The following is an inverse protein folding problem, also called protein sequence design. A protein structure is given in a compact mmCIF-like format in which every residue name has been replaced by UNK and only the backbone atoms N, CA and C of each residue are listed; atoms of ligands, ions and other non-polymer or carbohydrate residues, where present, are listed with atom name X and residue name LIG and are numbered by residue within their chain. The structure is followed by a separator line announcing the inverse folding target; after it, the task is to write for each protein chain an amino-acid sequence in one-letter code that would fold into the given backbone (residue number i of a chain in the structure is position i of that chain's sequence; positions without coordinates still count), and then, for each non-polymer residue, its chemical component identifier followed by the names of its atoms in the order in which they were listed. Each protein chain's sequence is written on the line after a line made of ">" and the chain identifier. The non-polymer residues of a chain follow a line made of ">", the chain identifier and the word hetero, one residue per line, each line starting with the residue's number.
data_IF_954461980400
#
_entry.id   IF_954461980400
#
_cell.length_a   1.000
_cell.length_b   1.000
_cell.length_c   1.000
_cell.angle_alpha   90.00
_cell.angle_beta   90.00
_cell.angle_gamma   90.00
#
_symmetry.space_group_name_H-M   'P 1'
#
loop_
_entity.id
_entity.type
_entity.pdbx_description
1 polymer ?
#
# COMPACT_ATOMS: atom_id res chain seq x y z
N UNK A 1 0.30 -14.02 14.03
CA UNK A 1 0.83 -12.65 14.49
C UNK A 1 1.39 -13.07 13.23
N UNK A 2 2.18 -11.76 12.16
CA UNK A 2 2.53 -11.66 10.68
C UNK A 2 3.60 -10.53 10.96
N UNK A 3 4.88 -10.79 11.32
CA UNK A 3 6.34 -10.11 11.11
C UNK A 3 6.34 -8.93 10.06
N UNK A 4 5.85 -9.20 8.57
CA UNK A 4 5.72 -7.72 8.20
C UNK A 4 4.80 -6.83 8.59
N UNK A 5 3.68 -6.88 9.67
CA UNK A 5 2.78 -5.81 9.75
C UNK A 5 3.35 -4.87 10.86
N UNK A 6 4.55 -5.91 11.96
CA UNK A 6 5.07 -4.87 12.86
C UNK A 6 6.59 -4.17 12.29
N UNK A 7 7.13 -5.05 11.19
CA UNK A 7 8.40 -4.49 10.53
C UNK A 7 8.11 -2.98 9.59
N UNK A 8 6.75 -3.08 8.72
CA UNK A 8 6.48 -2.00 8.18
C UNK A 8 5.69 -1.31 8.90
N UNK A 9 5.27 -1.29 9.97
CA UNK A 9 4.31 -0.50 10.96
C UNK A 9 3.03 -0.47 10.28
N UNK A 10 2.71 -1.21 9.25
CA UNK A 10 1.07 -1.28 8.63
C UNK A 10 0.26 -1.90 10.21
N UNK A 11 0.59 -2.51 10.77
CA UNK A 11 0.01 -2.57 12.07
C UNK A 11 -1.17 -1.26 12.70
N UNK A 12 -0.48 -0.16 12.56
CA UNK A 12 -0.84 0.93 13.64
C UNK A 12 -1.10 1.83 12.49
N UNK A 13 -1.74 1.90 11.70
CA UNK A 13 -2.47 2.76 10.59
C UNK A 13 -3.33 3.50 11.10
N UNK A 14 -3.71 3.99 12.34
CA UNK A 14 -3.87 4.77 13.58
C UNK A 14 -3.79 6.47 12.57
N UNK A 15 -3.84 6.67 11.46
CA UNK A 15 -3.62 7.71 10.46
C UNK A 15 -4.85 8.28 10.41
N UNK A 16 -5.42 9.63 11.20
CA UNK A 16 -6.81 10.22 10.34
C UNK A 16 -6.59 11.32 9.89
N UNK A 17 -6.18 11.47 8.44
CA UNK A 17 -6.33 11.99 7.77
C UNK A 17 -7.30 13.13 8.03
N UNK A 18 -7.62 14.80 7.76
CA UNK A 18 -8.49 15.61 7.65
C UNK A 18 -9.79 14.82 6.91
N UNK A 19 -11.02 14.87 7.77
CA UNK A 19 -11.88 14.25 6.64
C UNK A 19 -12.29 14.92 5.83
N UNK A 20 -12.25 16.76 6.06
CA UNK A 20 -12.55 17.62 4.96
C UNK A 20 -11.68 17.53 3.70
N UNK A 21 -10.32 17.09 3.42
CA UNK A 21 -9.55 17.39 2.62
C UNK A 21 -9.39 15.89 2.24
N UNK A 22 -9.76 14.58 2.57
CA UNK A 22 -9.58 13.71 2.18
C UNK A 22 -11.13 12.61 2.81
N UNK A 23 -11.99 13.43 2.31
CA UNK A 23 -13.29 12.84 2.43
C UNK A 23 -13.72 11.08 1.88
N UNK A 24 -12.57 11.22 0.89
CA UNK A 24 -12.53 9.37 0.64
C UNK A 24 -11.75 8.19 1.14
N UNK A 25 -11.09 8.86 2.61
CA UNK A 25 -9.90 8.04 2.96
C UNK A 25 -11.15 7.43 4.48
N UNK A 26 -11.62 6.22 3.87
CA UNK A 26 -12.28 5.67 5.29
C UNK A 26 -11.67 4.35 5.66
N UNK A 27 -12.45 4.09 6.50
CA UNK A 27 -12.04 2.39 7.18
C UNK A 27 -11.88 1.36 6.59
N UNK A 28 -13.02 1.32 5.38
CA UNK A 28 -12.51 0.45 4.54
C UNK A 28 -11.39 0.74 3.48
N UNK A 29 -11.11 1.55 2.95
CA UNK A 29 -10.04 1.40 2.31
C UNK A 29 -8.76 1.80 2.91
N UNK A 30 -8.54 2.22 4.59
CA UNK A 30 -7.56 1.62 4.78
C UNK A 30 -7.13 0.46 5.18
N UNK A 31 -8.54 -0.18 5.69
CA UNK A 31 -7.91 -1.89 5.63
C UNK A 31 -7.73 -2.17 4.90
N UNK A 32 -7.99 -1.97 3.25
CA UNK A 32 -7.51 -2.28 2.13
C UNK A 32 -6.13 -2.04 1.87
N UNK A 33 -5.76 -0.89 1.86
CA UNK A 33 -4.15 -0.56 2.13
C UNK A 33 -3.20 -1.66 3.10
N UNK A 34 -3.46 -1.75 4.04
CA UNK A 34 -3.29 -2.73 4.95
C UNK A 34 -3.05 -3.86 4.52
N UNK A 35 -4.13 -4.52 3.95
CA UNK A 35 -4.21 -6.13 3.10
C UNK A 35 -3.12 -6.22 2.08
N UNK A 36 -3.18 -4.86 0.92
CA UNK A 36 -2.49 -4.57 -0.27
C UNK A 36 -0.95 -4.89 0.32
N UNK A 37 -0.45 -4.52 1.26
CA UNK A 37 0.97 -4.58 2.30
C UNK A 37 1.23 -5.58 2.72
N UNK A 38 0.46 -6.39 3.14
CA UNK A 38 0.84 -7.75 4.24
C UNK A 38 0.34 -9.01 2.66
N UNK A 39 -0.47 -8.83 1.69
CA UNK A 39 -0.23 -10.21 0.44
C UNK A 39 1.10 -9.83 -0.28
N UNK A 40 1.05 -8.22 -0.73
CA UNK A 40 2.88 -8.30 -1.11
C UNK A 40 4.00 -8.93 -0.70
N UNK A 41 4.14 -8.59 0.94
CA UNK A 41 5.13 -9.00 1.47
C UNK A 41 4.76 -10.32 1.52
N UNK A 42 3.86 -10.87 1.92
CA UNK A 42 3.91 -12.35 1.97
C UNK A 42 4.06 -13.25 0.51
N UNK A 43 3.59 -12.33 -0.30
CA UNK A 43 3.89 -13.40 -2.03
C UNK A 43 5.45 -13.47 -2.33
N UNK A 44 6.48 -12.42 -1.40
CA UNK A 44 7.70 -11.81 -1.44
C UNK A 44 8.36 -13.31 -0.78
N UNK A 45 8.31 -13.22 0.08
CA UNK A 45 8.57 -14.78 0.74
C UNK A 45 8.15 -15.57 1.00
N UNK A 46 6.83 -16.13 0.25
CA UNK A 46 6.32 -17.57 0.06
C UNK A 46 7.13 -17.55 -1.47
N UNK A 47 7.17 -16.95 -2.25
CA UNK A 47 8.03 -16.76 -3.47
C UNK A 47 9.29 -16.73 -4.16
N UNK A 48 10.41 -16.76 -2.66
CA UNK A 48 11.31 -16.34 -2.59
C UNK A 48 11.97 -15.78 -3.40
N UNK A 49 11.22 -14.26 -3.57
CA UNK A 49 11.43 -13.50 -4.45
C UNK A 49 12.59 -13.47 -4.03
N UNK A 50 13.77 -12.10 -4.78
CA UNK A 50 14.91 -11.36 -4.57
C UNK A 50 14.15 -10.47 -3.92
N UNK A 51 14.90 -9.64 -2.90
CA UNK A 51 14.45 -8.10 -1.56
C UNK A 51 13.87 -7.21 -2.43
N UNK A 52 14.77 -7.02 -3.56
CA UNK A 52 15.10 -5.90 -4.68
C UNK A 52 13.24 -6.29 -4.71
N UNK A 53 12.64 -6.67 -4.97
CA UNK A 53 10.93 -6.99 -5.85
C UNK A 53 10.38 -6.18 -4.42
N UNK A 54 10.72 -6.03 -3.17
CA UNK A 54 10.27 -5.23 -2.48
C UNK A 54 10.91 -3.54 -2.92
N UNK A 55 11.42 -3.03 -3.56
CA UNK A 55 11.42 -1.92 -3.95
C UNK A 55 10.70 -1.80 -5.41
N UNK A 56 11.51 -2.83 -6.40
CA UNK A 56 11.15 -2.85 -7.76
C UNK A 56 9.99 -3.18 -8.78
N UNK A 57 8.68 -4.35 -7.85
CA UNK A 57 7.63 -5.30 -7.93
C UNK A 57 6.96 -4.77 -9.48
N UNK A 58 6.76 -5.40 -10.46
CA UNK A 58 5.52 -4.90 -11.47
C UNK A 58 4.23 -5.10 -11.50
N UNK A 59 3.70 -5.66 -9.96
CA UNK A 59 2.75 -6.13 -9.79
C UNK A 59 2.63 -5.53 -8.06
N UNK A 60 1.18 -5.53 -8.09
CA UNK A 60 0.67 -5.45 -6.47
C UNK A 60 -0.73 -6.06 -6.60
N UNK A 61 -1.54 -6.06 -5.05
CA UNK A 61 -2.68 -6.83 -5.36
C UNK A 61 -3.65 -6.21 -4.50
N UNK A 62 -4.94 -6.03 -5.08
CA UNK A 62 -5.94 -5.02 -4.93
C UNK A 62 -7.35 -5.76 -5.48
N UNK A 63 -8.34 -5.55 -4.16
CA UNK A 63 -9.73 -5.85 -4.43
C UNK A 63 -10.61 -3.77 -5.07
N UNK A 64 -12.02 -4.42 -4.84
CA UNK A 64 -12.46 -3.29 -6.01
C UNK A 64 -12.07 -1.44 -5.37
N UNK A 65 -12.16 -1.70 -3.92
CA UNK A 65 -12.58 -0.61 -3.22
C UNK A 65 -10.96 -0.11 -3.39
N UNK A 66 -9.75 -0.92 -3.31
CA UNK A 66 -8.68 -0.28 -3.76
C UNK A 66 -7.94 0.27 -5.30
N UNK A 67 -8.49 -0.72 -6.36
CA UNK A 67 -8.37 -0.56 -7.63
C UNK A 67 -8.75 0.79 -7.72
N UNK A 68 -10.51 0.90 -7.33
CA UNK A 68 -11.31 2.63 -7.58
C UNK A 68 -9.93 3.86 -6.85
N UNK A 69 -9.51 2.96 -6.23
CA UNK A 69 -8.49 4.41 -4.70
C UNK A 69 -6.80 4.79 -6.48
N UNK A 70 -6.81 3.28 -7.08
CA UNK A 70 -5.57 3.66 -7.95
C UNK A 70 -5.75 4.12 -9.21
N UNK A 71 -7.50 4.12 -9.45
CA UNK A 71 -7.99 3.84 -11.38
C UNK A 71 -7.24 2.67 -11.82
N UNK A 72 -7.10 1.66 -11.15
CA UNK A 72 -7.17 0.55 -12.17
C UNK A 72 -8.60 -0.29 -12.21
N UNK A 73 -8.93 -0.09 -13.75
CA UNK A 73 -10.07 -0.82 -14.40
C UNK A 73 -10.33 -1.94 -14.20
N UNK A 74 -11.12 -2.86 -13.79
CA UNK A 74 -11.99 -4.29 -14.34
C UNK A 74 -11.53 -5.19 -13.51
N UNK A 75 -11.66 -4.57 -11.63
CA UNK A 75 -11.29 -5.18 -10.74
C UNK A 75 -12.96 -5.12 -10.23
N UNK A 76 -13.22 -6.27 -9.51
CA UNK A 76 -14.60 -6.08 -9.00
C UNK A 76 -14.43 -6.98 -7.65
N UNK A 77 -15.67 -7.07 -6.72
CA UNK A 77 -15.59 -7.59 -5.67
C UNK A 77 -14.07 -7.42 -4.11
N UNK A 78 -14.51 -7.70 -3.30
CA UNK A 78 -13.95 -7.97 -2.24
C UNK A 78 -12.23 -8.26 -2.19
N UNK A 79 -12.25 -9.90 -2.60
CA UNK A 79 -11.14 -10.54 -2.53
C UNK A 79 -10.23 -9.98 -3.46
N UNK A 80 -9.08 -9.95 -2.73
CA UNK A 80 -7.65 -9.18 -3.44
C UNK A 80 -6.91 -10.49 -4.95
N UNK A 81 -7.12 -9.39 -5.55
CA UNK A 81 -6.45 -10.41 -6.85
C UNK A 81 -5.16 -9.24 -7.53
N UNK A 82 -4.20 -10.36 -7.66
CA UNK A 82 -3.12 -10.08 -8.16
C UNK A 82 -3.05 -9.42 -9.56
N UNK A 83 -2.61 -7.98 -9.37
CA UNK A 83 -2.22 -7.22 -10.75
C UNK A 83 -1.12 -7.04 -11.37
N UNK A 84 -1.08 -7.18 -12.75
CA UNK A 84 0.44 -6.38 -13.05
C UNK A 84 0.22 -4.88 -13.55
N UNK A 85 0.92 -4.50 -12.71
CA UNK A 85 1.24 -2.80 -13.19
C UNK A 85 1.52 -2.38 -14.34
N UNK A 86 1.57 -1.77 -15.54
CA UNK A 86 1.97 -1.13 -16.97
C UNK A 86 2.71 -0.55 -16.60
N UNK A 87 3.54 -0.25 -17.55
CA UNK A 87 5.31 0.48 -17.60
C UNK A 87 4.71 1.98 -16.91
N UNK A 88 3.49 2.80 -17.36
CA UNK A 88 2.79 3.72 -17.05
C UNK A 88 2.69 4.46 -15.78
N UNK A 89 2.86 3.26 -14.94
CA UNK A 89 2.08 2.50 -13.49
C UNK A 89 2.41 2.23 -13.17
N UNK A 90 4.58 2.21 -13.19
CA UNK A 90 5.67 2.12 -12.49
C UNK A 90 5.81 2.64 -11.10
N UNK A 91 4.55 2.41 -10.04
CA UNK A 91 4.62 2.87 -8.72
C UNK A 91 4.17 1.49 -8.17
N UNK A 92 5.19 0.53 -8.67
CA UNK A 92 5.26 -0.34 -8.13
C UNK A 92 6.24 -1.12 -6.54
N UNK A 93 6.19 -1.67 -5.77
CA UNK A 93 6.72 -1.64 -4.44
C UNK A 93 6.27 -1.48 -3.26
N UNK A 94 6.88 -1.84 -2.03
CA UNK A 94 6.05 -1.32 -0.60
C UNK A 94 6.24 -0.20 -0.52
N UNK A 95 7.47 0.60 -1.11
CA UNK A 95 7.09 2.27 -0.51
C UNK A 95 6.16 3.11 -1.71
N UNK A 96 5.54 2.47 -2.67
CA UNK A 96 4.41 3.17 -3.04
C UNK A 96 2.99 2.44 -2.88
N UNK A 97 2.88 1.97 -1.84
CA UNK A 97 1.81 1.43 -1.31
C UNK A 97 1.26 2.48 -0.46
N UNK A 98 -0.03 2.50 -0.89
CA UNK A 98 -0.71 3.60 -0.05
C UNK A 98 -0.71 3.70 1.34
N UNK A 99 -1.06 2.68 1.97
CA UNK A 99 -0.62 2.11 3.30
C UNK A 99 0.81 3.47 3.87
N UNK A 100 1.83 3.22 3.46
CA UNK A 100 3.09 3.43 3.41
C UNK A 100 3.57 4.84 3.35
N UNK A 101 2.77 5.21 1.95
CA UNK A 101 2.69 6.71 1.61
C UNK A 101 1.42 7.58 2.48
N UNK A 102 1.00 6.86 3.24
CA UNK A 102 -0.09 7.78 4.21
C UNK A 102 0.93 7.62 5.97
N UNK A 103 1.27 6.47 5.88
CA UNK A 103 2.22 6.56 7.22
C UNK A 103 3.53 7.35 7.09
N UNK A 104 3.98 7.95 5.93
CA UNK A 104 5.35 8.84 5.51
C UNK A 104 4.77 10.06 5.37
N UNK A 105 3.36 10.43 5.49
CA UNK A 105 2.86 11.96 5.31
C UNK A 105 2.15 12.34 6.71
N UNK A 106 2.35 13.61 7.02
CA UNK A 106 2.01 14.37 7.83
C UNK A 106 0.08 14.22 7.74
N UNK A 107 -0.65 15.02 8.64
CA UNK A 107 -2.31 14.49 8.59
C UNK A 107 -3.03 15.54 7.38
N UNK A 108 -2.09 16.26 6.81
CA UNK A 108 -2.47 17.58 6.62
C UNK A 108 -1.80 17.69 4.73
N UNK A 109 -0.56 16.81 4.78
CA UNK A 109 -0.17 16.70 3.59
C UNK A 109 0.90 16.10 3.51
N UNK A 110 1.42 15.39 2.26
CA UNK A 110 2.78 14.53 2.08
C UNK A 110 3.97 14.85 3.06
N UNK A 111 4.89 14.34 3.66
CA UNK A 111 6.23 14.78 4.21
C UNK A 111 7.18 14.08 3.32
N UNK A 112 8.03 14.37 2.52
CA UNK A 112 9.62 13.72 2.03
C UNK A 112 10.02 13.52 2.98
N UNK A 113 10.14 14.18 3.81
CA UNK A 113 11.12 14.02 5.33
C UNK A 113 11.07 13.10 5.96
N UNK A 114 9.80 12.62 6.61
CA UNK A 114 9.31 11.41 7.22
C UNK A 114 9.39 10.13 6.37
N UNK A 115 9.23 10.29 5.14
CA UNK A 115 9.82 9.34 3.98
C UNK A 115 11.17 8.83 4.13
N UNK A 116 11.82 9.66 3.83
CA UNK A 116 13.39 9.65 4.59
C UNK A 116 13.56 9.07 5.68
N UNK A 117 13.31 9.66 6.75
CA UNK A 117 13.37 8.66 8.04
C UNK A 117 13.25 7.33 8.40
N UNK A 118 11.71 7.04 7.53
CA UNK A 118 11.48 5.66 7.19
C UNK A 118 12.06 4.66 6.79
N UNK A 119 13.74 5.20 5.31
CA UNK A 119 14.54 4.37 5.07
C UNK A 119 15.86 3.86 6.19
N UNK A 120 16.27 5.14 6.83
CA UNK A 120 16.94 5.48 7.79
C UNK A 120 16.82 4.89 8.86
#
# INVERSE_FOLDING_TARGET
>A
ENFAGQWLQVRNLDITPDPDLFPKFDEPLRRAMRQETLLFFQSVMQEDRNLMTMLDADYTYVNERLARHYGIPGIKGDDFQRVQLTPERRRGGVLTHASILALTSNPTRTSPVNRGKWIL
#
